data_IF_158459766167
#
_entry.id   IF_158459766167
#
_cell.length_a   1.000
_cell.length_b   1.000
_cell.length_c   1.000
_cell.angle_alpha   90.00
_cell.angle_beta   90.00
_cell.angle_gamma   90.00
#
_symmetry.space_group_name_H-M   'P 1'
#
loop_
_entity.id
_entity.type
_entity.pdbx_description
1 polymer ?
#
# COMPACT_ATOMS: atom_id res chain seq x y z
N UNK A 1 -41.20 -36.16 -2.24
CA UNK A 1 -42.33 -37.09 -3.38
C UNK A 1 -42.05 -38.35 -3.45
N UNK A 2 -42.58 -39.80 -2.60
CA UNK A 2 -41.74 -40.96 -2.94
C UNK A 2 -42.18 -41.40 -4.25
N UNK A 3 -41.17 -41.59 -5.64
CA UNK A 3 -41.19 -42.58 -6.77
C UNK A 3 -41.31 -43.77 -6.19
N UNK A 4 -42.51 -44.36 -6.89
CA UNK A 4 -43.38 -45.30 -7.05
C UNK A 4 -42.71 -46.23 -7.98
N UNK A 5 -41.77 -47.49 -7.72
CA UNK A 5 -41.12 -48.42 -8.77
C UNK A 5 -42.06 -49.12 -9.33
N UNK A 6 -43.26 -49.73 -10.07
CA UNK A 6 -43.79 -50.70 -10.29
C UNK A 6 -43.52 -52.04 -10.64
N UNK A 7 -42.11 -52.18 -10.54
CA UNK A 7 -41.80 -53.24 -11.67
C UNK A 7 -40.35 -53.94 -10.38
N UNK A 8 -40.56 -55.02 -10.08
CA UNK A 8 -39.60 -55.55 -9.41
C UNK A 8 -37.86 -55.07 -9.57
N UNK A 9 -37.08 -54.71 -9.90
CA UNK A 9 -35.61 -54.73 -10.42
C UNK A 9 -34.58 -53.35 -9.42
N UNK A 10 -33.31 -53.43 -10.07
CA UNK A 10 -32.84 -52.68 -9.53
C UNK A 10 -32.68 -51.00 -10.26
N UNK A 11 -32.91 -50.17 -9.51
CA UNK A 11 -32.86 -48.82 -10.34
C UNK A 11 -31.68 -47.86 -9.92
N UNK A 12 -30.97 -47.03 -10.38
CA UNK A 12 -30.22 -46.26 -10.45
C UNK A 12 -30.37 -45.13 -10.62
N UNK A 13 -31.03 -44.21 -9.73
CA UNK A 13 -31.25 -42.61 -9.43
C UNK A 13 -29.81 -42.06 -9.70
N UNK A 14 -29.50 -40.99 -10.82
CA UNK A 14 -28.96 -40.45 -10.32
C UNK A 14 -29.27 -38.73 -10.02
N UNK A 15 -29.04 -38.73 -8.89
CA UNK A 15 -29.48 -37.12 -8.79
C UNK A 15 -28.24 -36.52 -9.06
N UNK A 16 -28.64 -35.41 -9.55
CA UNK A 16 -27.66 -34.07 -9.98
C UNK A 16 -27.58 -33.31 -9.61
N UNK A 17 -26.93 -33.93 -8.23
CA UNK A 17 -26.41 -33.12 -6.72
C UNK A 17 -25.16 -31.46 -7.51
N UNK A 18 -25.45 -31.08 -8.62
CA UNK A 18 -24.53 -29.86 -8.61
C UNK A 18 -24.45 -29.19 -7.72
N UNK A 19 -23.07 -29.24 -7.07
CA UNK A 19 -22.74 -28.34 -6.10
C UNK A 19 -23.15 -27.11 -6.27
N UNK A 20 -23.70 -26.35 -4.81
CA UNK A 20 -24.15 -25.16 -5.37
C UNK A 20 -22.79 -23.96 -6.08
N UNK A 21 -22.84 -23.97 -7.06
CA UNK A 21 -21.51 -22.94 -7.81
C UNK A 21 -21.35 -21.70 -6.40
N UNK A 22 -20.01 -21.95 -5.78
CA UNK A 22 -19.68 -21.06 -5.15
C UNK A 22 -19.50 -19.80 -5.72
N UNK A 23 -20.09 -18.41 -5.90
CA UNK A 23 -19.39 -17.25 -6.03
C UNK A 23 -17.96 -17.02 -5.34
N UNK A 24 -17.16 -16.61 -6.28
CA UNK A 24 -15.77 -16.54 -5.75
C UNK A 24 -15.75 -15.06 -5.23
N UNK A 25 -15.95 -15.31 -3.49
CA UNK A 25 -15.43 -14.04 -2.64
C UNK A 25 -14.54 -13.41 -2.63
N UNK A 26 -14.19 -12.70 -3.16
CA UNK A 26 -12.37 -12.01 -2.79
C UNK A 26 -12.24 -11.96 -1.75
N UNK A 27 -11.84 -12.69 -0.62
CA UNK A 27 -11.34 -12.24 0.84
C UNK A 27 -10.46 -11.56 1.06
N UNK A 28 -9.48 -11.02 0.30
CA UNK A 28 -8.45 -10.36 0.93
C UNK A 28 -8.58 -8.79 -0.20
N UNK A 29 -9.76 -8.47 0.01
CA UNK A 29 -10.21 -7.07 -0.78
C UNK A 29 -8.78 -5.50 0.31
N UNK A 30 -7.64 -5.00 -0.24
CA UNK A 30 -7.07 -4.05 0.48
C UNK A 30 -7.53 -2.55 0.16
N UNK A 31 -7.64 -2.19 1.10
CA UNK A 31 -7.66 -0.48 1.29
C UNK A 31 -6.09 -0.03 0.99
N UNK A 32 -5.67 0.21 0.28
CA UNK A 32 -4.77 1.57 0.16
C UNK A 32 -4.45 2.28 0.80
N UNK A 33 -3.59 2.65 1.35
CA UNK A 33 -3.59 4.37 2.33
C UNK A 33 -2.63 5.15 1.67
N UNK A 34 -2.25 6.09 1.04
CA UNK A 34 -1.09 6.96 0.96
C UNK A 34 -1.41 8.36 -0.19
N UNK A 35 -0.48 8.51 -0.72
CA UNK A 35 -0.28 10.17 -1.04
C UNK A 35 -0.60 9.86 -2.84
N UNK A 36 -1.36 10.90 -3.65
CA UNK A 36 -1.53 10.57 -4.99
C UNK A 36 -1.53 12.08 -6.01
N UNK A 37 -1.73 12.02 -6.91
CA UNK A 37 -1.24 13.13 -7.66
C UNK A 37 -1.95 13.95 -7.41
N UNK A 38 -3.48 13.80 -7.84
CA UNK A 38 -4.80 14.32 -7.79
C UNK A 38 -5.51 13.90 -6.70
N UNK A 39 -6.26 14.82 -5.76
CA UNK A 39 -7.16 14.73 -4.93
C UNK A 39 -8.47 15.25 -5.27
N UNK A 40 -9.00 15.48 -6.16
CA UNK A 40 -10.03 15.48 -7.32
C UNK A 40 -10.34 15.00 -8.14
N UNK A 41 -11.62 14.78 -8.76
CA UNK A 41 -12.17 13.90 -9.59
C UNK A 41 -12.92 14.73 -10.01
N UNK A 42 -13.21 15.38 -11.32
CA UNK A 42 -14.33 16.36 -12.01
C UNK A 42 -15.14 17.54 -11.26
N UNK A 43 -13.56 17.89 -10.32
CA UNK A 43 -13.93 19.22 -9.32
C UNK A 43 -14.46 18.87 -7.55
N UNK A 44 -14.79 17.62 -7.42
CA UNK A 44 -15.04 16.96 -6.23
C UNK A 44 -13.57 15.97 -5.44
N UNK A 45 -14.23 16.65 -4.37
CA UNK A 45 -12.73 16.15 -3.74
C UNK A 45 -12.74 14.62 -3.61
N UNK A 46 -11.66 14.01 -3.55
CA UNK A 46 -11.52 12.57 -3.46
C UNK A 46 -10.94 12.43 -1.52
N UNK A 47 -10.33 13.43 -1.28
CA UNK A 47 -10.27 13.09 0.26
C UNK A 47 -11.81 12.81 1.19
N UNK A 48 -11.56 11.85 2.10
CA UNK A 48 -12.75 11.73 3.24
C UNK A 48 -13.69 10.81 2.07
N UNK A 49 -12.82 10.13 1.23
CA UNK A 49 -13.76 8.99 0.53
C UNK A 49 -12.82 8.02 -0.11
N UNK A 50 -13.14 6.95 0.18
CA UNK A 50 -12.78 5.34 -0.17
C UNK A 50 -13.49 5.21 -1.31
N UNK A 51 -12.45 4.73 -2.71
CA UNK A 51 -12.63 4.41 -3.86
C UNK A 51 -12.34 3.19 -4.33
N UNK A 52 -13.13 2.30 -4.93
CA UNK A 52 -13.03 1.33 -4.90
C UNK A 52 -12.44 1.45 -6.69
N UNK A 53 -11.32 0.73 -6.87
CA UNK A 53 -10.67 0.61 -7.94
C UNK A 53 -10.57 -1.09 -8.42
N UNK A 54 -10.67 -1.38 -9.72
CA UNK A 54 -9.99 -2.83 -10.55
C UNK A 54 -9.22 -3.20 -10.97
N UNK A 55 -8.22 -1.67 -11.65
CA UNK A 55 -7.22 -1.58 -12.54
C UNK A 55 -6.28 -0.83 -11.83
N UNK A 56 -4.66 -0.61 -12.27
CA UNK A 56 -4.15 0.23 -12.45
C UNK A 56 -4.55 1.76 -13.66
N UNK A 57 -5.09 1.02 -14.30
CA UNK A 57 -5.72 2.16 -16.08
C UNK A 57 -7.05 3.59 -14.89
N UNK A 58 -7.58 2.61 -14.11
CA UNK A 58 -8.19 3.43 -13.20
C UNK A 58 -8.34 4.21 -12.66
N UNK A 59 -7.19 4.07 -11.77
CA UNK A 59 -6.20 4.44 -10.93
C UNK A 59 -5.69 5.55 -11.77
N UNK A 60 -5.16 5.81 -12.79
CA UNK A 60 -4.26 6.72 -13.44
C UNK A 60 -5.48 7.99 -13.86
N UNK A 61 -6.69 7.11 -14.41
CA UNK A 61 -7.82 8.10 -14.50
C UNK A 61 -8.04 8.82 -13.51
N UNK A 62 -8.14 8.45 -12.19
CA UNK A 62 -8.64 9.19 -11.22
C UNK A 62 -7.74 9.90 -9.94
N UNK A 63 -6.69 8.62 -9.78
CA UNK A 63 -5.31 9.81 -8.86
C UNK A 63 -4.32 9.94 -9.72
N UNK A 64 -4.05 9.97 -11.11
CA UNK A 64 -3.10 9.95 -11.72
C UNK A 64 -1.88 9.04 -11.65
N UNK A 65 -0.40 9.49 -11.86
CA UNK A 65 0.60 8.48 -11.58
C UNK A 65 1.51 9.22 -10.77
N UNK A 66 2.69 8.35 -10.62
CA UNK A 66 3.62 8.34 -9.55
C UNK A 66 4.17 9.77 -9.68
N UNK A 67 4.58 10.49 -8.82
CA UNK A 67 5.51 11.47 -8.51
C UNK A 67 6.62 11.72 -9.54
N UNK A 68 6.55 12.53 -10.38
CA UNK A 68 8.06 12.51 -10.75
C UNK A 68 9.06 13.27 -9.88
N UNK A 69 10.39 12.26 -10.26
CA UNK A 69 11.38 12.82 -9.15
C UNK A 69 12.40 13.26 -9.99
N UNK A 70 12.58 14.67 -8.96
CA UNK A 70 14.05 15.58 -8.84
C UNK A 70 15.31 14.55 -8.89
N UNK A 71 16.35 14.83 -9.81
CA UNK A 71 17.42 13.91 -9.62
C UNK A 71 18.63 15.32 -9.04
N UNK A 72 19.18 14.92 -7.74
CA UNK A 72 20.21 15.73 -7.72
C UNK A 72 21.64 14.78 -8.03
N UNK A 73 22.54 15.22 -8.68
CA UNK A 73 24.17 14.65 -9.56
C UNK A 73 24.82 15.52 -8.42
N UNK A 74 25.51 14.68 -7.98
CA UNK A 74 26.84 14.97 -6.98
C UNK A 74 28.45 15.05 -8.03
N UNK A 75 29.07 15.68 -8.53
CA UNK A 75 30.32 15.47 -8.96
C UNK A 75 31.13 15.38 -8.02
N UNK A 76 32.51 14.94 -8.01
CA UNK A 76 33.81 15.31 -6.90
C UNK A 76 34.50 16.23 -7.09
N UNK A 77 35.60 16.66 -6.54
CA UNK A 77 36.51 17.64 -6.66
C UNK A 77 37.08 17.92 -8.26
N UNK A 78 37.38 16.98 -8.63
CA UNK A 78 37.61 16.64 -10.10
C UNK A 78 36.34 16.87 -11.26
N UNK A 79 35.05 17.02 -11.16
CA UNK A 79 34.11 17.09 -11.86
C UNK A 79 34.03 15.69 -12.43
N UNK A 80 34.31 14.66 -12.01
CA UNK A 80 33.91 13.10 -12.64
C UNK A 80 32.35 13.28 -11.81
N UNK A 81 31.84 12.01 -12.18
CA UNK A 81 30.12 12.16 -11.55
C UNK A 81 30.68 10.45 -10.78
N UNK A 82 30.06 11.17 -9.20
CA UNK A 82 30.15 10.80 -7.89
C UNK A 82 28.80 9.25 -7.78
N UNK A 83 27.43 10.30 -8.06
CA UNK A 83 26.49 9.74 -7.68
C UNK A 83 24.83 10.35 -8.38
N UNK A 84 24.14 9.94 -8.34
CA UNK A 84 22.70 10.56 -8.72
C UNK A 84 21.70 10.37 -7.25
N UNK A 85 21.26 11.25 -6.83
CA UNK A 85 20.06 10.65 -5.42
C UNK A 85 18.78 11.20 -6.38
N UNK A 86 17.75 10.06 -6.60
CA UNK A 86 16.57 10.62 -7.07
C UNK A 86 15.94 11.42 -5.19
N UNK A 87 15.40 12.50 -5.51
CA UNK A 87 13.99 12.73 -5.02
C UNK A 87 13.02 11.80 -4.34
N UNK A 88 12.59 12.15 -2.49
CA UNK A 88 11.66 11.28 -1.58
C UNK A 88 10.65 10.64 -2.87
N UNK A 89 10.18 9.70 -2.72
CA UNK A 89 9.47 8.62 -3.52
C UNK A 89 8.33 8.42 -2.67
N UNK A 90 6.88 9.10 -3.31
CA UNK A 90 5.87 7.86 -2.66
C UNK A 90 5.67 6.61 -3.36
N UNK A 91 5.37 5.26 -2.73
CA UNK A 91 5.21 4.34 -3.29
C UNK A 91 3.68 3.93 -3.38
N UNK A 92 3.23 4.31 -2.65
CA UNK A 92 1.57 3.86 -3.44
C UNK A 92 1.43 3.45 -4.69
N UNK A 93 1.81 4.29 -5.53
CA UNK A 93 1.06 4.08 -7.08
C UNK A 93 2.21 2.69 -7.20
N UNK A 94 3.57 2.48 -7.41
CA UNK A 94 4.00 1.61 -7.42
C UNK A 94 3.65 0.41 -6.41
N UNK A 95 3.33 0.05 -5.70
CA UNK A 95 2.32 -0.54 -4.96
C UNK A 95 2.04 -1.19 -5.71
N UNK A 96 0.41 -0.42 -5.90
CA UNK A 96 -0.22 -1.20 -6.70
C UNK A 96 0.13 -1.79 -8.38
N UNK A 97 0.65 -1.30 -8.76
CA UNK A 97 1.72 -1.89 -9.43
C UNK A 97 1.95 -2.84 -9.76
N UNK A 98 2.40 -3.42 -8.94
CA UNK A 98 3.44 -4.65 -8.02
C UNK A 98 2.23 -5.41 -7.58
N UNK A 99 0.90 -5.27 -7.07
CA UNK A 99 -0.39 -5.75 -6.49
C UNK A 99 -1.02 -6.40 -7.50
N UNK A 100 -1.15 -5.47 -9.00
CA UNK A 100 -2.14 -5.88 -10.13
C UNK A 100 -0.73 -6.92 -10.85
N UNK A 101 0.50 -6.51 -11.14
CA UNK A 101 1.11 -8.23 -11.19
C UNK A 101 1.35 -8.91 -10.76
N UNK A 102 0.52 -9.21 -9.28
CA UNK A 102 0.62 -10.22 -8.82
C UNK A 102 -0.99 -11.06 -9.01
N UNK A 103 -1.34 -10.39 -9.45
CA UNK A 103 -2.90 -10.87 -9.39
C UNK A 103 -3.49 -10.23 -8.95
N UNK A 104 -3.40 -8.93 -8.44
CA UNK A 104 -4.30 -8.37 -7.51
C UNK A 104 -5.94 -8.03 -7.93
N UNK A 105 -6.59 -8.23 -7.45
CA UNK A 105 -8.19 -8.03 -7.91
C UNK A 105 -8.68 -6.26 -7.91
N UNK A 106 -9.90 -6.30 -6.98
CA UNK A 106 -10.56 -5.03 -6.53
C UNK A 106 -9.98 -4.74 -5.28
N UNK A 107 -9.87 -3.20 -5.21
CA UNK A 107 -8.81 -2.92 -4.04
C UNK A 107 -9.73 -1.19 -3.74
N UNK A 108 -9.62 -0.76 -2.51
CA UNK A 108 -9.95 0.04 -2.08
C UNK A 108 -9.10 1.47 -2.07
N UNK A 109 -8.86 2.63 -2.73
CA UNK A 109 -7.78 3.65 -2.68
C UNK A 109 -8.50 4.54 -1.72
N UNK A 110 -7.62 5.33 -0.31
CA UNK A 110 -7.71 6.21 0.39
C UNK A 110 -6.90 7.09 0.34
N UNK A 111 -7.18 8.19 -0.94
CA UNK A 111 -5.92 9.34 -0.79
C UNK A 111 -5.83 10.32 0.54
N UNK A 112 -4.53 10.51 0.95
CA UNK A 112 -4.29 11.78 2.29
C UNK A 112 -3.86 13.09 1.75
N UNK A 113 -4.34 12.97 0.19
CA UNK A 113 -4.16 14.68 -0.47
C UNK A 113 -3.17 14.43 -1.59
N UNK A 114 -2.52 15.57 -2.29
CA UNK A 114 -1.54 15.32 -3.19
C UNK A 114 -0.65 14.98 -2.76
N UNK A 115 0.28 15.08 -3.58
CA UNK A 115 2.40 14.72 -3.22
C UNK A 115 2.42 16.01 -2.87
N UNK A 116 3.27 15.77 -1.41
CA UNK A 116 3.52 16.73 -0.46
C UNK A 116 5.02 16.80 -1.22
N UNK A 117 5.48 17.90 -1.11
CA UNK A 117 6.61 19.26 -1.66
C UNK A 117 7.97 18.41 -1.20
N UNK A 118 7.90 18.08 0.51
CA UNK A 118 8.57 17.57 0.89
C UNK A 118 8.09 16.57 1.96
N UNK A 119 9.19 15.47 2.43
CA UNK A 119 8.35 14.57 3.37
C UNK A 119 8.94 15.19 4.68
N UNK A 120 9.18 15.90 5.00
CA UNK A 120 9.52 16.93 6.55
C UNK A 120 8.55 17.58 6.78
N UNK A 121 7.50 17.37 6.46
CA UNK A 121 6.30 17.77 6.83
C UNK A 121 4.76 16.91 7.22
N UNK A 122 5.70 15.45 7.26
CA UNK A 122 4.54 14.46 6.93
C UNK A 122 4.32 14.32 8.45
N UNK A 123 2.98 14.07 8.52
CA UNK A 123 2.65 13.68 10.21
C UNK A 123 1.04 12.45 10.17
N UNK A 124 1.43 12.22 11.28
CA UNK A 124 0.09 11.04 11.32
C UNK A 124 -1.89 11.32 11.25
N UNK A 125 -1.84 12.71 11.41
CA UNK A 125 -3.01 13.37 11.12
C UNK A 125 -4.11 12.88 9.93
N UNK A 126 -3.24 12.92 8.47
CA UNK A 126 -3.88 12.31 7.57
C UNK A 126 -4.56 11.21 7.80
N UNK A 127 -3.48 10.34 8.22
CA UNK A 127 -3.59 8.54 8.47
C UNK A 127 -4.78 8.76 9.40
N UNK A 128 -5.00 9.24 10.42
CA UNK A 128 -6.32 9.28 11.64
C UNK A 128 -7.74 9.73 10.71
N UNK A 129 -7.23 10.39 9.68
CA UNK A 129 -8.63 10.67 9.02
C UNK A 129 -8.78 9.38 8.00
N UNK A 130 -7.78 9.33 7.04
CA UNK A 130 -8.26 7.67 6.74
C UNK A 130 -8.50 6.59 7.12
N UNK A 131 -8.16 6.41 8.07
CA UNK A 131 -9.01 5.50 9.05
C UNK A 131 -10.36 5.91 9.64
N UNK A 132 -10.64 6.72 9.95
CA UNK A 132 -11.99 7.18 9.94
C UNK A 132 -13.28 6.68 8.72
N UNK A 133 -12.31 7.40 7.69
CA UNK A 133 -13.07 6.58 6.35
C UNK A 133 -13.34 5.48 5.94
N UNK A 134 -12.30 4.45 6.23
CA UNK A 134 -12.43 2.96 6.17
C UNK A 134 -12.85 2.41 7.05
N UNK A 135 -13.42 2.74 8.65
CA UNK A 135 -14.26 2.23 9.34
C UNK A 135 -15.93 2.58 8.88
N UNK A 136 -16.01 3.28 7.93
CA UNK A 136 -17.76 3.12 7.50
C UNK A 136 -17.64 2.41 6.29
N UNK A 137 -16.49 1.32 5.60
CA UNK A 137 -16.57 1.00 4.46
C UNK A 137 -16.41 -0.89 4.80
N UNK A 138 -17.07 -1.53 4.45
CA UNK A 138 -17.57 -2.93 5.14
C UNK A 138 -16.56 -3.91 4.26
N UNK A 139 -16.59 -3.50 3.18
CA UNK A 139 -15.56 -4.76 2.14
C UNK A 139 -13.89 -4.65 2.14
N UNK A 140 -13.44 -3.84 2.82
CA UNK A 140 -11.87 -3.80 3.10
C UNK A 140 -11.59 -5.10 3.66
N UNK A 141 -11.18 -6.07 3.73
CA UNK A 141 -10.79 -6.55 4.50
C UNK A 141 -9.16 -6.66 5.11
N UNK A 142 -7.91 -6.35 4.37
CA UNK A 142 -6.71 -5.87 4.49
C UNK A 142 -6.37 -4.24 4.40
N UNK A 143 -5.60 -3.83 5.51
CA UNK A 143 -4.86 -2.43 5.25
C UNK A 143 -3.60 -2.24 4.97
N UNK A 144 -3.36 -1.67 3.80
CA UNK A 144 -1.74 -1.55 3.40
C UNK A 144 -1.59 -0.06 3.26
N UNK A 145 -0.34 0.55 3.97
CA UNK A 145 -0.29 2.02 4.09
C UNK A 145 1.45 1.49 3.58
N UNK A 146 1.41 2.19 2.11
CA UNK A 146 3.13 1.91 1.21
C UNK A 146 3.90 3.21 1.68
N UNK A 147 3.10 4.69 2.07
CA UNK A 147 3.55 5.75 2.18
C UNK A 147 4.15 5.83 3.31
N UNK A 148 3.28 5.29 4.47
CA UNK A 148 3.56 5.46 5.60
C UNK A 148 5.06 5.61 6.54
N UNK A 149 6.18 4.61 5.55
CA UNK A 149 7.63 4.49 6.03
C UNK A 149 8.88 5.80 6.13
N UNK A 150 7.62 7.23 5.48
CA UNK A 150 8.35 8.85 5.10
C UNK A 150 7.81 9.17 6.54
N UNK A 151 7.34 8.51 7.31
CA UNK A 151 6.85 8.98 8.67
C UNK A 151 7.85 8.78 9.92
N UNK A 152 9.25 8.08 9.96
CA UNK A 152 9.99 8.19 10.45
C UNK A 152 9.33 7.54 11.81
N UNK A 153 9.78 8.00 13.21
CA UNK A 153 9.57 7.87 14.02
C UNK A 153 8.09 7.70 14.31
N UNK A 154 6.90 7.99 13.89
CA UNK A 154 5.67 8.59 13.82
C UNK A 154 4.87 6.94 13.24
N UNK A 155 5.67 6.43 12.29
CA UNK A 155 5.51 5.49 11.34
C UNK A 155 4.61 4.37 12.55
N UNK A 156 5.19 3.98 13.70
CA UNK A 156 4.86 3.06 14.45
C UNK A 156 3.16 3.47 14.88
N UNK A 157 2.81 4.44 15.30
CA UNK A 157 1.96 4.92 15.75
C UNK A 157 0.54 4.79 14.74
N UNK A 158 1.27 5.18 13.58
CA UNK A 158 0.14 4.74 12.76
C UNK A 158 -0.21 3.25 12.27
N UNK A 159 0.40 2.68 12.27
CA UNK A 159 0.57 1.28 12.69
C UNK A 159 -0.45 0.41 13.83
N UNK A 160 -0.07 1.36 14.93
CA UNK A 160 -1.10 1.54 16.18
C UNK A 160 -2.36 1.23 16.25
N UNK A 161 -2.64 2.76 15.30
CA UNK A 161 -4.07 2.88 15.15
C UNK A 161 -4.74 1.91 13.95
N UNK A 162 -3.94 1.35 12.78
CA UNK A 162 -4.45 0.47 12.24
C UNK A 162 -4.78 -0.86 13.03
N UNK A 163 -3.66 -1.43 13.78
CA UNK A 163 -4.22 -1.97 14.91
C UNK A 163 -5.31 -1.90 15.58
N UNK A 164 -5.72 -0.76 16.02
CA UNK A 164 -6.65 -0.96 16.87
C UNK A 164 -7.79 -0.74 16.70
N UNK A 165 -7.87 0.00 15.07
CA UNK A 165 -9.06 -0.27 14.45
C UNK A 165 -9.61 -2.06 13.87
N UNK A 166 -8.67 -2.53 13.51
CA UNK A 166 -8.66 -4.02 13.32
C UNK A 166 -8.97 -4.64 14.50
N UNK A 167 -9.22 -4.38 15.84
CA UNK A 167 -9.06 -5.10 16.92
C UNK A 167 -10.57 -4.70 17.22
N UNK A 168 -11.05 -3.16 16.88
CA UNK A 168 -12.09 -3.10 17.12
C UNK A 168 -13.32 -3.71 16.43
N UNK A 169 -12.82 -3.90 14.96
CA UNK A 169 -14.20 -4.23 13.98
C UNK A 169 -14.27 -6.10 13.39
N UNK A 170 -12.56 -6.59 13.92
CA UNK A 170 -12.51 -7.48 13.81
C UNK A 170 -12.43 -8.31 12.29
N UNK A 171 -12.72 -7.67 11.57
CA UNK A 171 -12.53 -7.94 9.79
C UNK A 171 -11.48 -7.31 9.08
N UNK A 172 -10.54 -6.79 9.83
CA UNK A 172 -9.47 -6.06 8.77
C UNK A 172 -8.32 -6.79 9.63
N UNK A 173 -6.95 -7.22 8.40
CA UNK A 173 -5.57 -7.40 8.70
C UNK A 173 -4.88 -6.17 8.46
N UNK A 174 -3.48 -6.04 9.31
CA UNK A 174 -2.58 -4.77 8.72
C UNK A 174 -1.70 -5.40 8.04
N UNK A 175 -1.50 -5.18 6.94
CA UNK A 175 0.17 -5.01 6.91
C UNK A 175 1.09 -4.29 6.94
N UNK A 176 1.94 -4.14 7.96
CA UNK A 176 3.00 -3.67 8.50
C UNK A 176 4.15 -3.42 7.83
N UNK A 177 4.70 -2.12 7.51
CA UNK A 177 6.55 -1.96 6.78
C UNK A 177 7.31 -1.88 8.20
N UNK A 178 8.44 -2.47 7.72
CA UNK A 178 9.64 -1.75 8.57
C UNK A 178 10.51 -0.81 8.10
N UNK A 179 11.38 0.63 8.85
CA UNK A 179 11.91 0.98 8.41
C UNK A 179 12.72 0.35 7.64
N UNK A 180 13.52 1.25 6.14
CA UNK A 180 13.83 1.14 4.88
C UNK A 180 15.74 0.61 5.80
N UNK A 181 16.04 -0.26 5.38
CA UNK A 181 17.62 -0.59 5.84
C UNK A 181 18.06 -1.11 4.86
N UNK A 182 20.00 -1.02 4.56
CA UNK A 182 20.17 -1.03 3.41
C UNK A 182 21.89 -2.23 3.79
N UNK A 183 21.76 -2.25 5.08
CA UNK A 183 22.55 -3.81 5.73
C UNK A 183 21.90 -4.29 6.59
N UNK A 184 22.37 -5.79 6.94
CA UNK A 184 22.38 -6.50 7.45
C UNK A 184 21.83 -5.97 9.06
N UNK A 185 22.92 -5.21 9.78
CA UNK A 185 23.09 -4.80 10.86
C UNK A 185 21.61 -3.90 10.90
N UNK A 186 21.48 -2.93 10.21
CA UNK A 186 20.26 -1.69 10.29
C UNK A 186 18.84 -2.41 10.10
N UNK A 187 19.15 -3.95 9.40
CA UNK A 187 17.81 -4.36 9.46
C UNK A 187 17.58 -5.10 10.44
N UNK A 188 18.78 -5.63 11.25
CA UNK A 188 18.41 -6.45 12.71
C UNK A 188 17.92 -5.30 13.44
N UNK A 189 18.29 -3.92 13.23
CA UNK A 189 17.95 -3.11 14.14
C UNK A 189 16.68 -2.45 14.21
N UNK A 190 15.78 -2.06 12.90
CA UNK A 190 14.83 -2.37 12.21
C UNK A 190 13.68 -3.12 12.80
N UNK A 191 13.93 -4.53 12.60
CA UNK A 191 13.38 -5.52 13.43
C UNK A 191 13.23 -5.10 14.90
N UNK A 192 14.24 -4.79 16.16
CA UNK A 192 14.32 -4.67 16.88
C UNK A 192 13.64 -3.76 17.54
N UNK A 193 13.35 -2.19 16.68
CA UNK A 193 13.25 -1.00 17.00
C UNK A 193 11.08 -1.25 16.55
N UNK A 194 10.92 -2.02 15.62
CA UNK A 194 9.35 -2.41 15.31
C UNK A 194 8.79 -3.02 16.43
N UNK A 195 9.70 -4.21 16.80
CA UNK A 195 8.76 -5.29 17.83
C UNK A 195 9.17 -4.52 19.47
N UNK A 196 10.23 -3.28 19.17
CA UNK A 196 9.66 -2.81 21.19
C UNK A 196 8.84 -1.87 20.93
N UNK A 197 8.67 -0.81 19.93
CA UNK A 197 7.27 -0.24 19.71
C UNK A 197 6.09 0.09 18.80
N UNK A 198 5.98 -1.37 18.19
CA UNK A 198 4.49 -1.90 18.16
C UNK A 198 3.48 -1.93 19.06
N UNK A 199 4.32 -2.36 20.27
CA UNK A 199 3.78 -2.63 21.47
C UNK A 199 2.83 -4.01 21.34
N UNK A 200 2.22 -4.44 22.69
CA UNK A 200 1.40 -5.53 22.49
C UNK A 200 0.10 -5.76 22.11
N UNK A 201 -1.27 -4.66 21.66
CA UNK A 201 -2.42 -4.68 21.27
C UNK A 201 -3.07 -4.86 20.28
N UNK A 202 -3.63 -6.19 20.03
CA UNK A 202 -4.67 -6.51 19.08
C UNK A 202 -3.49 -7.43 17.73
N UNK A 203 -2.28 -7.81 18.21
CA UNK A 203 -1.17 -8.43 17.31
C UNK A 203 -1.86 -9.39 16.08
N UNK A 204 -2.56 -10.07 16.86
CA UNK A 204 -3.16 -11.01 15.64
C UNK A 204 -3.58 -10.67 14.74
N UNK A 205 -3.93 -9.54 14.67
CA UNK A 205 -4.76 -8.72 13.35
C UNK A 205 -3.64 -7.96 12.24
N UNK A 206 -2.34 -8.58 12.48
CA UNK A 206 -1.20 -7.84 11.58
C UNK A 206 0.06 -8.56 11.32
N UNK A 207 0.80 -8.53 10.36
CA UNK A 207 1.53 -9.12 9.96
C UNK A 207 3.13 -8.13 9.34
N UNK A 208 4.16 -8.19 10.10
CA UNK A 208 5.19 -7.24 9.07
C UNK A 208 5.75 -7.94 8.25
N UNK A 209 6.59 -7.47 7.55
CA UNK A 209 7.04 -7.72 6.50
C UNK A 209 8.16 -6.66 6.08
N UNK A 210 9.55 -7.84 5.73
CA UNK A 210 10.74 -7.29 5.47
C UNK A 210 11.98 -8.01 4.90
N UNK A 211 12.93 -8.01 3.95
CA UNK A 211 13.81 -6.60 3.96
C UNK A 211 12.19 -6.13 2.58
N UNK A 212 12.53 -5.06 2.65
CA UNK A 212 12.46 -4.00 1.41
C UNK A 212 12.87 -4.79 0.22
N UNK A 213 11.56 -4.61 -0.83
CA UNK A 213 12.49 -5.18 -2.30
C UNK A 213 12.67 -4.05 -3.19
N UNK A 214 13.44 -4.29 -4.05
CA UNK A 214 13.90 -3.80 -4.93
C UNK A 214 12.93 -4.26 -6.19
N UNK A 215 12.36 -3.32 -6.65
CA UNK A 215 11.61 -3.51 -7.73
C UNK A 215 11.93 -2.55 -9.34
N UNK A 216 12.01 -3.77 -10.25
CA UNK A 216 12.53 -2.83 -11.77
C UNK A 216 11.34 -2.30 -12.38
N UNK A 217 10.83 -1.49 -12.01
CA UNK A 217 10.16 -0.68 -12.12
C UNK A 217 10.55 0.27 -13.02
N UNK A 218 10.27 1.16 -14.22
CA UNK A 218 10.13 2.47 -14.29
C UNK A 218 9.44 3.31 -13.73
N UNK A 219 10.91 4.59 -13.88
CA UNK A 219 10.41 5.57 -13.08
C UNK A 219 10.11 7.00 -13.96
N UNK A 220 9.38 7.79 -13.40
CA UNK A 220 9.47 9.20 -14.10
C UNK A 220 10.65 10.26 -13.57
N UNK A 221 11.44 10.32 -14.12
CA UNK A 221 12.65 11.48 -13.75
C UNK A 221 12.46 12.71 -14.87
N UNK A 222 12.42 13.88 -13.74
CA UNK A 222 12.82 15.26 -14.31
C UNK A 222 13.96 15.53 -15.33
N UNK A 223 14.35 15.55 -16.52
CA UNK A 223 15.35 15.67 -16.94
C UNK A 223 16.14 17.51 -16.94
N UNK A 224 15.28 18.13 -16.36
CA UNK A 224 15.10 19.75 -16.66
C UNK A 224 15.52 19.70 -15.65
N UNK A 225 16.78 21.18 -14.85
CA UNK A 225 16.95 21.57 -13.72
C UNK A 225 17.54 20.65 -12.83
N UNK A 226 18.12 19.29 -13.84
CA UNK A 226 19.11 18.63 -12.15
C UNK A 226 19.91 19.40 -11.68
N UNK A 227 19.85 19.89 -10.33
CA UNK A 227 20.71 20.85 -9.40
C UNK A 227 22.41 19.54 -9.00
N UNK A 228 23.58 20.13 -9.47
CA UNK A 228 24.49 19.60 -9.58
C UNK A 228 25.57 20.23 -8.79
N UNK A 229 25.69 19.34 -7.35
CA UNK A 229 26.60 19.65 -6.11
C UNK A 229 27.82 18.97 -6.25
N UNK A 230 28.84 20.26 -5.69
CA UNK A 230 29.78 19.37 -5.89
C UNK A 230 30.26 18.72 -4.28
N UNK A 231 30.96 17.80 -3.89
CA UNK A 231 31.74 17.40 -2.98
C UNK A 231 33.43 17.72 -2.92
N UNK A 232 33.87 18.51 -2.25
CA UNK A 232 34.92 19.41 -1.74
C UNK A 232 35.10 20.14 -1.96
N UNK A 233 36.02 21.57 -0.72
CA UNK A 233 36.62 22.37 -0.71
C UNK A 233 37.53 22.49 -1.70
N UNK A 234 37.79 23.60 -2.92
CA UNK A 234 38.72 24.15 -3.14
C UNK A 234 39.79 24.14 -2.55
N UNK A 235 41.03 23.37 -2.79
CA UNK A 235 42.46 23.64 -2.09
C UNK A 235 43.35 24.51 -2.63
#
# INVERSE_FOLDING_TARGET
MATSYKTPGVYIEEIPKFPPSIASVETAIPAFIGYTQYDKLKGESLTGKAVAIASVAEYEEIFGVAPRQAVTVELDAFNNFNKATPSVAFFLYDSLRMFYANGGGKCYIITLGEYPASTSNLNAAPYESAFKVLENEDEPTLIVMPDAVHLGGNLYTVQQNALAQSGKLKDRFVICDLEKALSKTAFASAVSNFRDKIGINNLKYAAAYGPWVQAGLPRLILRRNMPIERSGTPG
#
